data_IF_975135527825
#
_entry.id   IF_975135527825
#
_cell.length_a   1.000
_cell.length_b   1.000
_cell.length_c   1.000
_cell.angle_alpha   90.00
_cell.angle_beta   90.00
_cell.angle_gamma   90.00
#
_symmetry.space_group_name_H-M   'P 1'
#
loop_
_entity.id
_entity.type
_entity.pdbx_description
1 polymer ?
#
# COMPACT_ATOMS: atom_id res chain seq x y z
N UNK A 1 -9.36 -1.98 -6.96
CA UNK A 1 -8.53 -2.97 -5.86
C UNK A 1 -7.84 -3.63 -7.25
N UNK A 2 -8.07 -4.17 -8.25
CA UNK A 2 -6.96 -4.48 -9.47
C UNK A 2 -6.00 -5.09 -9.46
N UNK A 3 -5.22 -3.02 -9.65
CA UNK A 3 -3.99 -2.88 -9.54
C UNK A 3 -3.34 -3.43 -8.01
N UNK A 4 -3.86 -3.26 -7.09
CA UNK A 4 -3.44 -3.80 -5.64
C UNK A 4 -3.20 -4.95 -5.63
N UNK A 5 -4.17 -5.99 -5.90
CA UNK A 5 -4.08 -7.48 -6.18
C UNK A 5 -2.91 -7.82 -7.07
N UNK A 6 -2.59 -6.85 -8.23
CA UNK A 6 -1.57 -7.37 -9.40
C UNK A 6 -0.24 -7.08 -8.76
N UNK A 7 -0.23 -6.10 -8.53
CA UNK A 7 0.89 -5.74 -7.24
C UNK A 7 1.35 -6.68 -6.25
N UNK A 8 0.74 -6.90 -5.30
CA UNK A 8 0.48 -7.97 -4.21
C UNK A 8 0.83 -9.09 -4.93
N UNK A 9 0.32 -9.68 -6.03
CA UNK A 9 0.84 -11.16 -6.61
C UNK A 9 2.30 -10.95 -7.29
N UNK A 10 2.46 -9.80 -7.37
CA UNK A 10 3.91 -9.50 -8.48
C UNK A 10 5.38 -10.00 -7.29
N UNK A 11 4.87 -9.09 -6.26
CA UNK A 11 5.71 -9.48 -4.93
C UNK A 11 5.64 -11.16 -4.51
N UNK A 12 5.10 -11.64 -4.52
CA UNK A 12 4.95 -13.42 -3.92
C UNK A 12 5.48 -14.08 -5.17
N UNK A 13 5.03 -14.00 -6.53
CA UNK A 13 5.86 -14.24 -7.45
C UNK A 13 7.08 -14.48 -7.67
N UNK A 14 8.02 -12.83 -7.35
CA UNK A 14 9.24 -12.51 -6.67
C UNK A 14 9.69 -13.09 -5.73
N UNK A 15 9.29 -13.44 -4.32
CA UNK A 15 9.42 -14.03 -3.44
C UNK A 15 9.86 -12.96 -2.47
N UNK A 16 8.91 -11.63 -2.73
CA UNK A 16 9.19 -10.67 -1.67
C UNK A 16 8.44 -10.81 -0.64
N UNK A 17 8.50 -10.11 0.43
CA UNK A 17 7.38 -10.02 1.66
C UNK A 17 6.05 -8.92 0.96
N UNK A 18 5.06 -9.32 0.81
CA UNK A 18 4.11 -9.03 0.89
C UNK A 18 3.38 -8.03 1.97
N UNK A 19 3.27 -6.38 2.56
CA UNK A 19 2.46 -5.85 3.73
C UNK A 19 1.25 -5.20 2.70
N UNK A 20 0.24 -5.31 3.70
CA UNK A 20 -1.22 -4.53 2.78
C UNK A 20 -1.66 -4.03 3.88
N UNK A 21 -1.71 -2.72 4.13
CA UNK A 21 -1.86 -1.52 5.01
C UNK A 21 -2.92 -0.38 4.57
N UNK A 22 -4.26 -0.89 5.48
CA UNK A 22 -5.35 -0.33 5.00
C UNK A 22 -6.85 -0.83 5.60
N UNK A 23 -7.28 -0.04 4.77
CA UNK A 23 -8.96 -0.61 5.58
C UNK A 23 -9.74 -1.93 5.34
N UNK A 24 -10.33 -2.94 6.00
CA UNK A 24 -10.55 -3.94 6.45
C UNK A 24 -11.09 -4.31 4.90
N UNK A 25 -12.30 -3.39 4.31
CA UNK A 25 -12.96 -3.85 3.19
C UNK A 25 -11.69 -4.01 1.79
N UNK A 26 -10.97 -3.11 1.54
CA UNK A 26 -9.72 -3.28 0.40
C UNK A 26 -8.55 -3.95 0.85
N UNK A 27 -8.24 -4.45 1.80
CA UNK A 27 -7.42 -5.40 1.87
C UNK A 27 -8.25 -6.75 1.84
N UNK A 28 -9.45 -6.99 1.92
CA UNK A 28 -9.94 -8.64 1.45
C UNK A 28 -9.91 -8.49 0.07
N UNK A 29 -10.33 -7.40 -0.34
CA UNK A 29 -10.96 -7.52 -1.21
C UNK A 29 -9.59 -7.75 -2.61
N UNK A 30 -8.65 -7.12 -2.55
CA UNK A 30 -7.24 -7.17 -2.76
C UNK A 30 -6.70 -9.03 -2.25
N UNK A 31 -6.88 -9.49 -1.49
CA UNK A 31 -7.00 -10.75 -0.83
C UNK A 31 -7.39 -11.83 -1.92
N UNK A 32 -8.54 -11.54 -2.25
CA UNK A 32 -9.92 -12.61 -2.76
C UNK A 32 -9.39 -12.35 -4.18
N UNK A 33 -8.81 -11.15 -4.48
CA UNK A 33 -8.52 -11.26 -6.03
C UNK A 33 -7.19 -11.92 -6.42
N UNK A 34 -6.25 -11.74 -5.46
CA UNK A 34 -4.50 -12.30 -5.65
C UNK A 34 -5.04 -13.96 -5.60
N UNK A 35 -6.02 -14.25 -4.73
CA UNK A 35 -6.66 -16.23 -4.46
C UNK A 35 -6.82 -16.24 -6.22
N UNK A 36 -8.02 -15.42 -6.53
CA UNK A 36 -8.76 -16.25 -7.84
C UNK A 36 -7.53 -16.15 -9.03
N UNK A 37 -6.69 -14.88 -9.26
CA UNK A 37 -5.79 -15.03 -9.93
C UNK A 37 -4.73 -16.11 -9.62
N UNK A 38 -4.27 -16.66 -8.92
CA UNK A 38 -3.65 -17.67 -8.55
C UNK A 38 -4.20 -19.33 -8.68
N UNK A 39 -5.60 -19.25 -8.08
CA UNK A 39 -6.54 -20.39 -8.95
C UNK A 39 -6.38 -20.65 -10.25
N UNK A 40 -6.82 -19.44 -10.82
CA UNK A 40 -6.77 -19.35 -12.47
C UNK A 40 -4.96 -19.92 -13.18
N UNK A 41 -3.80 -20.13 -12.43
CA UNK A 41 -2.82 -20.71 -13.09
C UNK A 41 -3.19 -21.95 -13.00
N UNK A 42 -1.95 -22.60 -13.29
CA UNK A 42 -1.73 -23.61 -13.83
C UNK A 42 -1.41 -24.90 -12.45
N UNK A 43 -1.27 -25.72 -11.55
CA UNK A 43 -0.98 -26.39 -10.86
C UNK A 43 0.35 -25.89 -10.37
N UNK A 44 0.82 -26.17 -9.58
CA UNK A 44 2.78 -26.52 -9.42
C UNK A 44 3.03 -25.05 -9.40
N UNK A 45 2.34 -23.78 -9.74
CA UNK A 45 3.41 -22.15 -9.63
C UNK A 45 3.39 -21.97 -8.86
N UNK A 46 2.75 -21.80 -7.79
CA UNK A 46 2.40 -21.21 -6.52
C UNK A 46 2.03 -22.36 -5.43
N UNK A 47 3.06 -22.15 -4.69
CA UNK A 47 2.44 -22.75 -2.83
C UNK A 47 1.32 -22.52 -2.20
N UNK A 48 0.61 -23.76 -1.74
CA UNK A 48 -0.67 -23.20 -1.11
C UNK A 48 -0.70 -22.21 0.37
N UNK A 49 0.46 -22.48 0.28
CA UNK A 49 0.61 -21.41 2.06
C UNK A 49 0.85 -19.73 2.27
N UNK A 50 1.01 -19.54 0.71
CA UNK A 50 1.27 -18.10 0.35
C UNK A 50 1.03 -16.91 1.19
N UNK A 51 -0.83 -17.13 2.06
CA UNK A 51 -1.31 -16.01 2.51
C UNK A 51 -0.30 -15.57 3.40
N UNK A 52 0.21 -16.69 4.64
CA UNK A 52 0.68 -16.54 5.96
C UNK A 52 2.40 -16.19 5.77
N UNK A 53 2.85 -17.15 4.69
CA UNK A 53 3.99 -16.97 4.37
C UNK A 53 4.52 -15.48 4.38
N UNK A 54 4.25 -15.20 3.08
CA UNK A 54 4.65 -14.29 2.04
C UNK A 54 3.33 -12.98 1.89
N UNK A 55 2.33 -12.70 2.76
CA UNK A 55 1.51 -11.98 2.78
C UNK A 55 1.34 -11.61 4.41
N UNK A 56 1.48 -10.39 4.87
CA UNK A 56 1.02 -9.76 6.19
C UNK A 56 0.38 -8.80 5.82
N UNK A 57 -0.90 -8.79 6.64
CA UNK A 57 -1.92 -7.61 6.61
C UNK A 57 -2.15 -7.26 7.90
N UNK A 58 -2.23 -5.29 7.94
CA UNK A 58 -2.38 -4.73 9.17
C UNK A 58 -3.48 -3.75 8.68
N UNK A 59 -4.81 -4.04 9.62
CA UNK A 59 -5.98 -2.83 9.14
C UNK A 59 -5.70 -1.65 9.84
N UNK A 60 -5.90 -1.03 9.23
CA UNK A 60 -5.49 0.94 9.66
C UNK A 60 -6.27 1.06 10.63
N UNK A 61 -7.71 0.56 11.05
CA UNK A 61 -8.17 1.09 12.75
C UNK A 61 -7.27 0.64 13.63
N UNK A 62 -6.53 -0.60 13.23
CA UNK A 62 -5.83 -1.54 14.30
C UNK A 62 -4.18 -0.68 14.53
N UNK A 63 -3.83 0.19 14.06
CA UNK A 63 -2.68 0.33 13.51
C UNK A 63 -2.24 1.58 14.76
N UNK A 64 -3.39 2.14 15.44
CA UNK A 64 -3.46 2.92 16.51
C UNK A 64 -2.21 3.23 17.29
N UNK A 65 -2.53 2.91 17.85
CA UNK A 65 -0.96 3.55 19.17
C UNK A 65 0.60 2.68 18.61
N UNK A 66 0.17 1.75 18.14
CA UNK A 66 1.61 0.95 17.47
C UNK A 66 2.08 2.01 16.17
N UNK A 67 1.14 2.91 15.92
CA UNK A 67 1.66 4.15 14.82
C UNK A 67 1.75 5.43 15.15
N UNK A 68 0.73 5.68 15.77
CA UNK A 68 0.11 7.04 16.00
C UNK A 68 0.45 7.42 17.72
N UNK A 69 0.95 8.73 17.70
CA UNK A 69 1.04 9.46 19.39
C UNK A 69 0.45 10.74 18.92
N UNK A 70 -0.54 11.00 19.93
CA UNK A 70 -1.27 11.99 19.64
C UNK A 70 -1.72 12.18 18.34
N UNK A 71 -2.42 11.66 17.62
CA UNK A 71 -3.05 11.28 16.06
C UNK A 71 -2.14 11.83 15.21
N UNK A 72 -0.45 11.70 15.34
CA UNK A 72 0.72 11.89 14.64
C UNK A 72 1.45 10.74 14.09
N UNK A 73 1.34 10.34 13.41
CA UNK A 73 1.90 9.27 13.04
C UNK A 73 4.00 9.38 13.54
N UNK A 74 4.12 8.32 14.24
CA UNK A 74 5.98 8.64 14.96
C UNK A 74 6.78 7.54 14.18
N UNK A 75 7.65 8.85 13.45
CA UNK A 75 8.73 7.77 12.27
C UNK A 75 9.18 6.40 12.99
N UNK A 76 9.83 6.50 14.82
CA UNK A 76 10.63 5.20 15.24
C UNK A 76 9.36 4.36 15.59
N UNK A 77 8.46 4.58 15.36
CA UNK A 77 6.95 3.52 15.65
C UNK A 77 7.15 3.06 14.77
N UNK A 78 6.81 3.63 13.55
CA UNK A 78 6.71 3.20 12.04
C UNK A 78 7.59 2.75 11.62
N UNK A 79 9.30 2.89 11.76
CA UNK A 79 10.26 1.99 11.53
C UNK A 79 10.14 0.82 12.30
N UNK A 80 9.77 0.92 13.40
CA UNK A 80 9.66 -0.75 14.00
C UNK A 80 8.43 -1.51 13.71
N UNK A 81 7.40 -1.01 12.85
CA UNK A 81 6.04 -1.00 12.35
C UNK A 81 6.78 -2.33 11.46
N UNK A 82 7.32 -1.62 10.48
CA UNK A 82 8.15 -2.04 9.10
C UNK A 82 9.13 -3.40 9.48
N UNK A 83 9.89 -3.32 10.11
CA UNK A 83 10.83 -3.98 10.73
C UNK A 83 10.23 -5.32 11.16
N UNK A 84 9.15 -5.02 12.07
CA UNK A 84 8.27 -6.36 12.56
C UNK A 84 7.58 -6.96 11.56
N UNK A 85 6.64 -5.96 10.32
CA UNK A 85 5.94 -6.36 8.92
C UNK A 85 7.01 -7.11 8.27
N UNK A 86 8.33 -7.05 7.94
CA UNK A 86 9.17 -8.07 6.99
C UNK A 86 9.46 -8.61 7.75
N UNK A 87 9.99 -9.33 8.51
CA UNK A 87 9.83 -10.13 9.15
C UNK A 87 11.52 -10.85 9.57
N UNK A 88 12.27 -11.79 9.99
CA UNK A 88 13.41 -12.50 10.25
C UNK A 88 13.82 -12.65 8.67
N UNK A 89 12.88 -12.40 7.78
CA UNK A 89 13.66 -13.75 6.63
C UNK A 89 14.40 -12.73 5.23
N UNK A 90 14.71 -11.40 6.23
CA UNK A 90 15.75 -10.16 5.13
C UNK A 90 15.20 -10.39 3.76
N UNK A 91 13.82 -10.55 3.28
CA UNK A 91 12.99 -10.54 1.82
C UNK A 91 13.14 -8.96 1.82
N UNK A 92 13.22 -8.41 0.33
CA UNK A 92 12.53 -7.29 -0.05
C UNK A 92 11.42 -6.54 0.49
N UNK A 93 10.89 -5.58 1.18
CA UNK A 93 8.94 -5.68 1.20
C UNK A 93 8.40 -5.16 -0.19
N UNK A 94 7.35 -5.36 -0.35
CA UNK A 94 6.36 -3.98 -1.12
C UNK A 94 4.88 -4.48 -0.46
N UNK A 95 4.82 -2.88 -0.21
CA UNK A 95 3.84 -2.65 0.25
C UNK A 95 2.91 -2.05 -0.11
N UNK A 96 1.76 -2.59 -0.20
CA UNK A 96 0.08 -1.34 -0.49
C UNK A 96 -0.34 -1.19 0.85
N UNK A 97 -0.54 0.45 0.49
CA UNK A 97 -1.34 1.00 1.42
C UNK A 97 -2.19 2.13 0.95
N UNK A 98 -3.26 2.34 1.79
CA UNK A 98 -4.04 3.26 1.55
C UNK A 98 -4.51 4.10 2.92
N UNK A 99 -3.31 4.48 3.52
CA UNK A 99 -3.42 5.10 5.10
C UNK A 99 -3.48 6.73 5.01
N UNK A 100 -2.68 7.25 3.71
CA UNK A 100 -2.81 8.60 3.74
C UNK A 100 -4.06 9.05 3.12
N UNK A 101 -5.10 8.48 2.34
CA UNK A 101 -6.28 8.41 2.10
C UNK A 101 -7.17 8.41 3.10
N UNK A 102 -7.34 8.04 4.40
CA UNK A 102 -7.93 7.13 5.18
C UNK A 102 -7.64 8.62 6.48
N UNK A 103 -6.52 8.66 6.53
CA UNK A 103 -5.57 9.84 7.31
C UNK A 103 -6.40 11.32 6.33
N UNK A 104 -6.67 11.36 5.02
CA UNK A 104 -7.01 12.70 4.38
C UNK A 104 -8.64 12.61 4.81
N UNK A 105 -9.34 11.90 4.27
CA UNK A 105 -11.14 11.29 4.71
C UNK A 105 -11.27 11.74 5.85
N UNK A 106 -11.10 11.77 6.86
CA UNK A 106 -10.96 11.58 8.11
C UNK A 106 -10.88 13.31 8.90
N UNK A 107 -10.27 13.96 7.53
CA UNK A 107 -9.99 14.82 8.29
C UNK A 107 -8.53 15.46 8.94
N UNK A 108 -7.52 14.53 8.68
CA UNK A 108 -6.45 14.54 9.63
C UNK A 108 -5.42 14.84 8.45
N UNK A 109 -5.39 15.91 7.90
CA UNK A 109 -4.18 16.38 7.29
C UNK A 109 -3.04 16.51 6.63
N UNK A 110 -2.68 17.00 8.22
CA UNK A 110 -1.94 17.27 8.79
C UNK A 110 -1.11 15.72 8.64
N UNK A 111 -1.81 14.61 9.59
CA UNK A 111 -1.19 13.63 9.80
C UNK A 111 -1.02 12.76 8.26
N UNK A 112 -2.19 12.62 7.47
CA UNK A 112 -1.94 12.33 6.37
C UNK A 112 -0.70 12.43 5.11
N UNK A 113 -0.28 14.06 5.48
CA UNK A 113 1.12 14.33 4.91
C UNK A 113 2.53 13.95 5.29
N UNK A 114 2.18 13.55 6.89
CA UNK A 114 3.05 13.07 7.65
C UNK A 114 3.12 11.55 7.33
N UNK A 115 2.21 10.93 7.13
CA UNK A 115 2.19 9.48 6.85
C UNK A 115 3.17 9.04 5.45
N UNK A 116 2.64 10.38 4.65
CA UNK A 116 3.68 10.02 2.97
C UNK A 116 5.04 10.79 3.24
N UNK A 117 5.00 11.52 3.87
CA UNK A 117 6.81 11.60 4.25
C UNK A 117 7.33 10.08 4.88
N UNK A 118 6.80 9.12 5.34
CA UNK A 118 7.74 8.40 6.33
C UNK A 118 7.71 7.27 5.35
N UNK A 119 6.58 7.14 4.60
CA UNK A 119 6.14 5.55 3.42
C UNK A 119 7.65 6.39 2.34
N UNK A 120 7.87 7.47 2.08
CA UNK A 120 8.80 8.05 0.95
C UNK A 120 10.45 7.74 2.00
N UNK A 121 10.53 8.06 3.10
CA UNK A 121 11.55 8.03 3.63
C UNK A 121 12.31 6.91 3.53
N UNK A 122 11.47 5.94 4.09
CA UNK A 122 11.54 4.51 4.08
C UNK A 122 11.61 3.43 2.83
N UNK A 123 10.91 3.99 2.07
CA UNK A 123 11.49 3.43 0.16
C UNK A 123 12.76 4.41 -0.11
N UNK A 124 13.47 5.71 0.34
CA UNK A 124 14.53 5.57 0.23
C UNK A 124 15.57 5.11 0.71
N UNK A 125 15.80 4.30 1.63
CA UNK A 125 16.52 3.79 2.52
C UNK A 125 16.91 2.05 1.77
N UNK A 126 16.43 2.07 0.19
CA UNK A 126 16.32 1.02 -0.57
C UNK A 126 15.91 -0.48 -0.32
N UNK A 127 15.19 -0.91 0.14
CA UNK A 127 14.73 -2.19 0.88
C UNK A 127 13.00 -2.47 1.08
N UNK A 128 12.10 -1.51 0.01
CA UNK A 128 10.85 -1.54 -0.29
C UNK A 128 10.39 -0.65 -1.67
N UNK A 129 9.37 -1.45 -2.24
CA UNK A 129 8.40 -0.89 -3.05
C UNK A 129 7.58 -0.45 -2.83
N UNK A 130 7.11 0.17 -2.72
CA UNK A 130 5.49 1.03 -2.16
C UNK A 130 4.53 1.32 -3.30
N UNK A 131 3.21 0.92 -3.13
CA UNK A 131 1.78 1.53 -3.85
C UNK A 131 1.29 1.99 -3.02
N UNK A 132 0.98 3.53 -3.19
CA UNK A 132 -0.15 4.27 -2.02
C UNK A 132 -1.80 4.21 -3.35
N UNK A 133 -2.48 3.81 -2.74
CA UNK A 133 -3.76 3.89 -3.37
C UNK A 133 -4.50 5.46 -2.77
N UNK A 134 -5.73 6.00 -3.79
CA UNK A 134 -6.09 7.00 -3.26
C UNK A 134 -7.39 6.58 -4.03
N UNK A 135 -8.38 6.68 -3.83
CA UNK A 135 -10.18 6.77 -4.66
C UNK A 135 -10.34 8.35 -4.62
N UNK A 136 -10.34 8.29 -6.08
CA UNK A 136 -10.14 10.00 -6.76
C UNK A 136 -11.91 9.71 -6.91
N UNK A 137 -12.96 10.85 -6.72
CA UNK A 137 -14.38 10.78 -7.08
C UNK A 137 -14.05 11.28 -8.84
N UNK A 138 -14.86 10.24 -9.70
CA UNK A 138 -14.69 10.78 -10.78
C UNK A 138 -15.93 11.85 -11.48
N UNK A 139 -15.73 12.75 -10.31
CA UNK A 139 -16.61 14.01 -11.15
C UNK A 139 -16.00 15.36 -11.39
N UNK A 140 -14.63 15.45 -10.61
CA UNK A 140 -13.24 16.50 -10.79
C UNK A 140 -12.41 15.75 -9.95
N UNK A 141 -11.89 15.25 -11.36
CA UNK A 141 -10.17 14.91 -11.18
C UNK A 141 -9.45 15.51 -10.87
N UNK A 142 -9.12 16.98 -11.37
CA UNK A 142 -8.51 18.25 -11.81
C UNK A 142 -8.27 18.85 -10.43
N UNK A 143 -9.69 19.41 -9.64
CA UNK A 143 -9.50 19.22 -8.02
C UNK A 143 -8.69 18.43 -7.28
N UNK A 144 -9.30 17.14 -7.65
CA UNK A 144 -8.64 15.95 -6.21
C UNK A 144 -7.52 15.37 -6.65
N UNK A 145 -6.86 15.44 -7.79
CA UNK A 145 -5.47 15.25 -7.75
C UNK A 145 -4.73 16.71 -7.55
N UNK A 146 -5.44 18.14 -7.48
CA UNK A 146 -4.64 19.22 -6.71
C UNK A 146 -4.97 19.14 -5.34
N UNK A 147 -5.54 18.42 -4.63
CA UNK A 147 -5.89 18.72 -2.99
C UNK A 147 -4.81 17.66 -2.41
N UNK A 148 -4.48 16.51 -3.72
CA UNK A 148 -3.63 15.37 -3.21
C UNK A 148 -2.19 15.83 -3.41
N UNK A 149 -1.85 17.14 -4.63
CA UNK A 149 -0.59 17.44 -4.87
C UNK A 149 0.67 17.32 -4.09
N UNK A 150 -0.38 17.79 -2.42
CA UNK A 150 0.99 17.71 -1.45
C UNK A 150 1.71 16.14 -1.35
N UNK A 151 0.38 15.26 -1.20
CA UNK A 151 0.93 13.87 -1.10
C UNK A 151 1.63 13.21 -2.14
N UNK A 152 1.23 13.37 -3.24
CA UNK A 152 1.61 13.08 -4.34
C UNK A 152 3.37 13.63 -5.04
N UNK A 153 3.69 14.84 -4.42
CA UNK A 153 5.15 15.38 -4.03
C UNK A 153 6.05 14.14 -3.86
N UNK A 154 5.27 13.20 -3.21
CA UNK A 154 6.26 11.69 -2.19
C UNK A 154 6.46 10.80 -3.10
N UNK A 155 5.61 10.48 -4.54
CA UNK A 155 5.39 9.42 -5.23
C UNK A 155 6.18 9.77 -6.59
N UNK A 156 6.85 8.57 -7.39
CA UNK A 156 7.49 8.55 -8.62
C UNK A 156 6.65 8.49 -9.90
N UNK A 157 5.54 7.89 -9.29
CA UNK A 157 4.88 7.25 -10.73
C UNK A 157 2.85 7.45 -9.94
N UNK A 158 2.38 7.91 -10.79
CA UNK A 158 0.79 7.74 -10.97
C UNK A 158 0.78 6.56 -11.60
N UNK A 159 -0.26 5.36 -11.29
CA UNK A 159 -0.90 5.18 -11.70
C UNK A 159 -2.39 4.24 -11.80
N UNK A 160 -3.45 5.32 -13.19
CA UNK A 160 -4.57 4.91 -13.35
C UNK A 160 -5.39 3.62 -13.42
N UNK A 161 -6.03 3.44 -13.33
CA UNK A 161 -6.80 2.01 -13.25
C UNK A 161 -8.50 2.86 -13.65
N UNK A 162 -8.48 2.98 -15.22
CA UNK A 162 -10.12 2.80 -15.50
C UNK A 162 -10.57 1.71 -16.50
N UNK A 163 -12.00 2.04 -16.85
CA UNK A 163 -12.27 1.00 -17.81
C UNK A 163 -11.80 -0.03 -18.71
N UNK A 164 -10.90 0.32 -19.46
CA UNK A 164 -9.67 1.00 -20.52
C UNK A 164 -8.43 0.26 -19.96
N UNK A 165 -7.63 -0.01 -18.86
CA UNK A 165 -6.56 -0.40 -18.33
C UNK A 165 -6.38 0.15 -17.60
N UNK A 166 -4.74 0.22 -17.21
CA UNK A 166 -3.93 0.58 -16.51
C UNK A 166 -3.03 1.93 -17.36
N UNK A 167 -2.80 2.90 -16.93
CA UNK A 167 -1.96 4.03 -17.43
C UNK A 167 -1.42 4.45 -16.49
N UNK A 168 0.48 4.69 -16.92
CA UNK A 168 0.92 5.07 -16.14
C UNK A 168 1.90 6.51 -16.49
N UNK A 169 1.89 7.60 -15.29
CA UNK A 169 2.20 8.84 -16.09
C UNK A 169 3.67 9.07 -15.01
N UNK A 170 4.38 9.43 -15.20
CA UNK A 170 5.70 9.49 -14.21
C UNK A 170 5.05 11.03 -13.75
N UNK A 171 4.98 11.41 -12.56
CA UNK A 171 5.18 12.67 -12.18
C UNK A 171 6.59 13.57 -12.29
N UNK A 172 6.77 14.42 -13.02
CA UNK A 172 7.68 15.06 -12.71
C UNK A 172 8.25 16.26 -11.74
#
# INVERSE_FOLDING_TARGET
MEAAALFALGGVRRGEKVLLVGSHWHYLDILRRVEDLLKAQPPGLVQPSWRKRDIAVFEASGLGSEFFVDGMPDPGRFESFLRKASGPSGRPLRVWNNLGELLHESGSRRASRAVERLWHQFRDAGRCTILCSYLLPEDDLEADVSGLRVALRYHTHLVRFDRDGASVAQFL
#
